data_IF_150367253763
#
_entry.id   IF_150367253763
#
_cell.length_a   1.000
_cell.length_b   1.000
_cell.length_c   1.000
_cell.angle_alpha   90.00
_cell.angle_beta   90.00
_cell.angle_gamma   90.00
#
_symmetry.space_group_name_H-M   'P 1'
#
loop_
_entity.id
_entity.type
_entity.pdbx_description
1 polymer ?
#
# COMPACT_ATOMS: atom_id res chain seq x y z
N UNK A 1 -27.40 -27.98 32.10
CA UNK A 1 -28.87 -27.46 33.35
C UNK A 1 -28.91 -26.12 32.46
N UNK A 2 -30.36 -25.93 32.00
CA UNK A 2 -31.11 -24.33 31.03
C UNK A 2 -31.39 -23.81 32.22
N UNK A 3 -30.88 -22.41 32.41
CA UNK A 3 -31.06 -21.42 33.35
C UNK A 3 -32.56 -21.52 32.95
N UNK A 4 -33.69 -21.45 34.37
CA UNK A 4 -35.20 -21.64 34.37
C UNK A 4 -35.86 -20.02 34.14
N UNK A 5 -34.76 -19.21 33.97
CA UNK A 5 -35.58 -17.66 33.92
C UNK A 5 -35.27 -17.29 32.36
N UNK A 6 -34.84 -18.51 31.48
CA UNK A 6 -35.26 -18.37 29.89
C UNK A 6 -36.51 -18.81 29.34
N UNK A 7 -37.06 -18.26 28.36
CA UNK A 7 -38.40 -18.41 27.61
C UNK A 7 -38.12 -18.74 26.18
N UNK A 8 -37.97 -20.15 26.19
CA UNK A 8 -37.16 -20.79 24.28
C UNK A 8 -38.28 -20.34 23.46
N UNK A 9 -39.56 -20.10 23.86
CA UNK A 9 -40.34 -19.79 22.91
C UNK A 9 -40.68 -18.60 22.44
N UNK A 10 -40.30 -17.86 23.11
CA UNK A 10 -40.09 -15.85 22.83
C UNK A 10 -38.56 -15.83 21.69
N UNK A 11 -37.98 -16.62 21.04
CA UNK A 11 -36.48 -16.83 20.89
C UNK A 11 -36.96 -16.99 19.19
N UNK A 12 -37.17 -16.22 18.34
CA UNK A 12 -37.60 -16.90 16.93
C UNK A 12 -35.99 -17.51 16.24
N UNK A 13 -36.74 -18.51 15.13
CA UNK A 13 -35.59 -19.33 14.64
C UNK A 13 -35.38 -18.06 12.70
N UNK A 14 -34.03 -18.09 13.07
CA UNK A 14 -33.74 -17.09 11.60
C UNK A 14 -33.00 -18.13 10.94
N UNK A 15 -33.72 -17.87 9.50
CA UNK A 15 -32.55 -18.80 8.26
C UNK A 15 -31.38 -17.87 7.67
N UNK A 16 -30.17 -18.33 7.98
CA UNK A 16 -29.19 -17.87 7.16
C UNK A 16 -29.06 -16.93 6.04
N UNK A 17 -30.70 -17.57 5.35
CA UNK A 17 -30.52 -16.27 4.29
C UNK A 17 -31.69 -15.33 4.20
N UNK A 18 -31.89 -15.14 5.59
CA UNK A 18 -32.86 -13.81 6.09
C UNK A 18 -31.66 -13.20 7.28
N UNK A 19 -30.38 -13.28 7.15
CA UNK A 19 -29.31 -12.63 8.10
C UNK A 19 -28.93 -11.18 7.39
N UNK A 20 -29.67 -10.55 8.02
CA UNK A 20 -29.21 -8.42 8.02
C UNK A 20 -28.22 -8.42 9.17
N UNK A 21 -26.37 -8.37 9.03
CA UNK A 21 -25.65 -7.55 10.12
C UNK A 21 -26.22 -6.14 10.39
N UNK A 22 -26.63 -5.41 9.29
CA UNK A 22 -27.10 -4.39 10.24
C UNK A 22 -28.32 -3.89 11.88
N UNK A 23 -28.64 -5.58 11.43
CA UNK A 23 -30.01 -5.12 12.67
C UNK A 23 -29.39 -5.39 13.89
N UNK A 24 -29.88 -4.61 14.84
CA UNK A 24 -29.13 -4.61 16.52
C UNK A 24 -29.41 -6.11 16.74
N UNK A 25 -28.21 -6.95 18.05
CA UNK A 25 -28.36 -7.79 18.45
C UNK A 25 -29.26 -8.16 18.93
N UNK A 26 -29.98 -9.12 19.34
CA UNK A 26 -30.47 -9.36 20.07
C UNK A 26 -30.40 -9.32 21.54
N UNK A 27 -31.53 -8.61 22.67
CA UNK A 27 -31.26 -8.59 23.68
C UNK A 27 -31.81 -9.41 24.45
N UNK A 28 -32.20 -11.20 24.05
CA UNK A 28 -32.90 -12.09 24.97
C UNK A 28 -32.04 -12.98 24.53
N UNK A 29 -31.09 -12.44 24.44
CA UNK A 29 -29.46 -14.26 23.99
C UNK A 29 -29.86 -15.10 24.86
N UNK A 30 -30.26 -15.26 26.23
CA UNK A 30 -30.67 -17.01 26.32
C UNK A 30 -31.74 -17.33 26.36
N UNK A 31 -32.53 -16.92 25.82
CA UNK A 31 -33.98 -17.53 25.29
C UNK A 31 -33.51 -17.97 23.67
N UNK A 32 -32.53 -17.53 23.13
CA UNK A 32 -32.24 -17.82 21.87
C UNK A 32 -30.98 -19.24 22.15
N UNK A 33 -30.69 -18.69 23.09
CA UNK A 33 -29.50 -20.10 23.16
C UNK A 33 -30.35 -21.57 23.74
N UNK A 34 -31.54 -20.88 25.05
CA UNK A 34 -31.87 -22.50 24.90
C UNK A 34 -33.00 -22.81 23.95
N UNK A 35 -33.13 -22.12 23.29
CA UNK A 35 -34.38 -22.62 21.98
C UNK A 35 -33.13 -23.08 21.38
N UNK A 36 -31.40 -23.16 21.50
CA UNK A 36 -31.26 -23.94 20.10
C UNK A 36 -30.50 -24.63 20.67
N UNK A 37 -30.41 -25.45 22.25
CA UNK A 37 -30.32 -26.66 23.19
C UNK A 37 -31.35 -27.23 22.88
N UNK A 38 -32.35 -26.79 22.92
CA UNK A 38 -33.79 -28.01 22.75
C UNK A 38 -33.85 -28.24 21.22
N UNK A 39 -33.24 -27.53 19.96
CA UNK A 39 -33.57 -27.89 18.60
C UNK A 39 -32.33 -29.11 18.74
N UNK A 40 -31.12 -28.59 19.35
CA UNK A 40 -29.88 -29.85 19.28
C UNK A 40 -30.25 -30.94 19.87
N UNK A 41 -30.89 -31.07 21.28
CA UNK A 41 -31.00 -32.17 21.28
C UNK A 41 -31.53 -33.03 21.08
N UNK A 42 -32.41 -32.35 19.42
CA UNK A 42 -33.57 -33.32 18.93
C UNK A 42 -32.98 -34.17 18.01
N UNK A 43 -31.52 -33.79 17.49
CA UNK A 43 -31.05 -34.52 16.37
C UNK A 43 -30.63 -36.20 16.47
N UNK A 44 -30.45 -36.59 15.41
CA UNK A 44 -29.84 -37.79 15.47
C UNK A 44 -28.61 -37.88 16.24
N UNK A 45 -28.01 -38.05 17.49
CA UNK A 45 -26.57 -38.52 18.44
C UNK A 45 -26.48 -36.65 18.67
N UNK A 46 -26.89 -36.03 19.10
CA UNK A 46 -26.49 -35.15 19.54
C UNK A 46 -25.36 -35.03 20.81
N UNK A 47 -23.69 -34.04 20.24
CA UNK A 47 -22.94 -34.00 21.31
C UNK A 47 -23.78 -33.13 22.63
N UNK A 48 -23.36 -33.92 23.54
CA UNK A 48 -23.27 -33.02 25.23
C UNK A 48 -23.10 -31.28 24.94
N UNK A 49 -23.95 -30.66 25.46
CA UNK A 49 -24.20 -29.24 25.28
C UNK A 49 -22.80 -28.92 25.79
N UNK A 50 -21.79 -29.01 27.04
CA UNK A 50 -20.74 -29.00 27.83
C UNK A 50 -19.67 -29.10 26.64
N UNK A 51 -19.99 -30.06 25.37
CA UNK A 51 -19.00 -30.34 24.90
C UNK A 51 -19.43 -28.77 23.68
N UNK A 52 -20.47 -28.58 23.61
CA UNK A 52 -20.42 -27.20 22.40
C UNK A 52 -20.42 -25.76 23.08
N UNK A 53 -19.63 -25.54 24.22
CA UNK A 53 -19.27 -24.53 24.58
C UNK A 53 -17.99 -24.35 24.22
N UNK A 54 -17.94 -23.32 23.15
CA UNK A 54 -16.64 -23.03 22.87
C UNK A 54 -16.03 -21.75 23.56
N UNK A 55 -14.95 -22.24 24.25
CA UNK A 55 -14.71 -20.65 24.93
C UNK A 55 -13.11 -19.96 24.09
N UNK A 56 -13.76 -19.18 23.39
CA UNK A 56 -13.31 -17.79 22.68
C UNK A 56 -12.25 -17.59 23.33
N UNK A 57 -10.91 -17.65 24.04
CA UNK A 57 -10.26 -16.75 24.62
C UNK A 57 -9.50 -15.72 23.63
N UNK A 58 -9.92 -14.82 23.67
CA UNK A 58 -9.15 -13.92 22.34
C UNK A 58 -8.34 -12.95 23.39
N UNK A 59 -7.00 -12.90 23.65
CA UNK A 59 -5.91 -12.51 24.65
C UNK A 59 -5.42 -11.39 24.33
N UNK A 60 -6.05 -11.45 22.60
CA UNK A 60 -5.35 -9.75 21.92
C UNK A 60 -6.47 -8.83 22.14
N UNK A 61 -7.65 -9.31 22.79
CA UNK A 61 -8.68 -8.31 23.67
C UNK A 61 -8.80 -7.76 25.01
N UNK A 62 -7.71 -8.71 25.63
CA UNK A 62 -7.61 -8.22 26.85
C UNK A 62 -7.33 -6.38 27.23
N UNK A 63 -8.44 -5.90 28.37
CA UNK A 63 -7.75 -4.26 28.47
C UNK A 63 -6.51 -4.09 28.48
N UNK A 64 -5.59 -5.01 29.18
CA UNK A 64 -4.10 -4.47 29.47
C UNK A 64 -3.60 -4.65 28.22
N UNK A 65 -3.73 -5.23 27.07
CA UNK A 65 -2.98 -5.53 25.69
C UNK A 65 -3.85 -4.57 24.67
N UNK A 66 -4.86 -3.65 25.43
CA UNK A 66 -5.16 -2.63 24.24
C UNK A 66 -4.29 -1.57 23.92
N UNK A 67 -3.93 -1.08 22.80
CA UNK A 67 -3.49 -0.07 22.11
C UNK A 67 -4.18 1.39 22.02
N UNK A 68 -3.96 2.49 22.64
CA UNK A 68 -4.69 3.96 22.65
C UNK A 68 -4.12 4.56 21.71
N UNK A 69 -4.53 6.11 21.36
CA UNK A 69 -4.51 6.56 20.13
C UNK A 69 -3.23 7.13 19.83
N UNK A 70 -1.93 6.91 21.02
CA UNK A 70 -0.75 7.28 21.16
C UNK A 70 0.17 6.17 20.32
N UNK A 71 0.08 4.85 21.22
CA UNK A 71 0.39 3.68 20.18
C UNK A 71 0.07 3.78 18.84
N UNK A 72 -1.11 3.49 18.52
CA UNK A 72 -2.24 3.31 16.99
C UNK A 72 -1.38 4.51 16.33
N UNK A 73 -1.31 5.84 16.39
CA UNK A 73 -0.77 6.60 15.86
C UNK A 73 0.86 6.37 15.41
N UNK A 74 1.63 5.89 16.41
CA UNK A 74 3.12 5.62 16.18
C UNK A 74 3.10 4.54 15.04
N UNK A 75 2.19 3.13 15.34
CA UNK A 75 2.27 2.39 14.30
C UNK A 75 2.11 2.96 12.95
N UNK A 76 1.25 3.29 13.01
CA UNK A 76 0.69 4.41 11.44
C UNK A 76 2.11 5.40 11.02
N UNK A 77 2.73 5.46 11.48
CA UNK A 77 4.06 6.78 11.60
C UNK A 77 3.26 8.23 11.59
N UNK A 78 2.48 8.52 11.95
CA UNK A 78 1.42 9.83 11.97
C UNK A 78 1.52 10.22 14.13
N UNK A 79 1.25 11.72 13.72
CA UNK A 79 0.79 12.25 15.43
C UNK A 79 -0.56 11.85 15.83
N UNK A 80 -0.43 11.73 17.13
CA UNK A 80 -2.20 11.44 17.81
C UNK A 80 -3.08 12.45 17.58
N UNK A 81 -2.35 13.77 17.13
CA UNK A 81 -3.49 14.46 16.54
C UNK A 81 -4.13 13.94 15.12
N UNK A 82 -2.71 14.28 14.14
CA UNK A 82 -3.39 13.65 12.88
C UNK A 82 -4.94 12.32 13.36
N UNK A 83 -4.52 11.06 13.54
CA UNK A 83 -5.24 10.44 13.99
C UNK A 83 -6.58 10.11 14.57
N UNK A 84 -6.33 11.02 15.13
CA UNK A 84 -7.72 12.05 15.92
C UNK A 84 -8.62 12.76 14.85
N UNK A 85 -8.06 13.65 14.09
CA UNK A 85 -8.54 14.10 12.92
C UNK A 85 -9.34 13.18 12.18
N UNK A 86 -8.61 12.00 11.49
CA UNK A 86 -9.00 11.20 10.51
C UNK A 86 -10.35 9.94 11.39
N UNK A 87 -10.05 9.59 12.82
CA UNK A 87 -11.38 9.51 13.43
C UNK A 87 -12.52 10.08 13.29
N UNK A 88 -12.38 11.64 13.58
CA UNK A 88 -13.39 12.53 13.65
C UNK A 88 -14.16 12.72 12.08
N UNK A 89 -13.18 12.86 11.07
CA UNK A 89 -13.65 12.73 9.61
C UNK A 89 -14.07 11.25 8.89
N UNK A 90 -13.59 10.44 9.73
CA UNK A 90 -14.34 9.09 9.00
C UNK A 90 -13.06 8.65 7.60
N UNK A 91 -11.88 9.61 7.62
CA UNK A 91 -10.81 9.27 6.58
C UNK A 91 -9.81 8.33 6.76
N UNK A 92 -9.10 7.92 5.83
CA UNK A 92 -7.68 6.97 5.90
C UNK A 92 -8.49 5.13 6.59
N UNK A 93 -9.74 5.22 6.29
CA UNK A 93 -10.05 3.46 6.74
C UNK A 93 -9.77 3.15 8.21
N UNK A 94 -9.97 4.20 9.08
CA UNK A 94 -9.62 3.95 10.54
C UNK A 94 -9.95 3.11 11.03
N UNK A 95 -9.98 2.14 11.60
CA UNK A 95 -10.58 1.04 11.98
C UNK A 95 -12.13 1.33 13.06
N UNK A 96 -12.68 1.45 13.57
CA UNK A 96 -13.51 1.09 15.02
C UNK A 96 -12.54 0.98 15.98
N UNK A 97 -12.82 1.45 17.56
CA UNK A 97 -12.49 1.23 18.22
C UNK A 97 -12.96 -0.55 19.02
N UNK A 98 -12.10 -0.76 19.33
CA UNK A 98 -12.63 -2.35 19.86
C UNK A 98 -13.10 -1.94 21.19
N UNK A 99 -12.65 -1.28 22.30
CA UNK A 99 -13.10 -0.71 23.50
C UNK A 99 -12.97 0.65 23.53
N UNK A 100 -13.90 1.45 24.22
CA UNK A 100 -13.69 2.48 24.99
C UNK A 100 -13.61 2.70 26.53
N UNK A 101 -12.50 3.05 26.80
CA UNK A 101 -12.11 3.24 28.26
C UNK A 101 -11.75 4.59 29.11
N UNK A 102 -12.60 4.98 29.66
CA UNK A 102 -12.10 5.99 30.02
C UNK A 102 -12.64 7.17 28.86
N UNK A 103 -13.75 6.88 28.44
CA UNK A 103 -13.85 7.80 27.00
C UNK A 103 -12.88 7.62 25.88
N UNK A 104 -11.76 7.04 26.15
CA UNK A 104 -10.66 7.01 25.37
C UNK A 104 -10.76 5.36 24.46
N UNK A 105 -10.85 5.83 22.84
CA UNK A 105 -10.72 4.68 21.56
C UNK A 105 -9.76 3.81 22.03
N UNK A 106 -9.81 2.36 21.79
CA UNK A 106 -8.80 1.32 21.95
C UNK A 106 -8.53 0.11 20.77
N UNK A 107 -7.63 -0.50 20.66
CA UNK A 107 -7.69 -0.93 19.59
C UNK A 107 -6.67 -2.09 20.08
N UNK A 108 -7.30 -3.53 19.60
CA UNK A 108 -6.20 -4.54 19.24
C UNK A 108 -4.82 -4.33 18.82
N UNK A 109 -3.60 -4.94 19.36
CA UNK A 109 -2.50 -4.86 18.68
C UNK A 109 -2.68 -5.50 17.05
N UNK A 110 -3.59 -6.55 16.93
CA UNK A 110 -3.18 -7.08 15.42
C UNK A 110 -4.30 -6.35 14.57
N UNK A 111 -5.70 -5.13 15.07
CA UNK A 111 -6.18 -4.43 14.12
C UNK A 111 -5.30 -3.44 14.03
N UNK A 112 -4.55 -2.54 14.74
CA UNK A 112 -3.57 -1.58 14.60
C UNK A 112 -2.70 -1.94 13.85
N UNK A 113 -1.98 -3.05 13.78
CA UNK A 113 -1.09 -3.56 12.91
C UNK A 113 -1.48 -3.55 11.26
N UNK A 114 -2.44 -4.10 11.18
CA UNK A 114 -2.93 -4.53 9.96
C UNK A 114 -3.62 -3.34 9.06
N UNK A 115 -4.04 -2.41 9.80
CA UNK A 115 -4.43 -0.75 9.64
C UNK A 115 -2.93 -0.42 8.86
N UNK A 116 -2.11 0.10 9.84
CA UNK A 116 -0.49 0.70 9.53
C UNK A 116 -0.14 -0.33 8.76
N UNK A 117 0.07 -1.05 8.01
CA UNK A 117 0.56 -2.04 7.23
C UNK A 117 -0.46 -1.33 5.83
N UNK A 118 -1.87 -1.68 5.66
CA UNK A 118 -2.41 -0.95 4.79
C UNK A 118 -2.22 0.21 4.60
N UNK A 119 -2.10 1.32 5.65
CA UNK A 119 -1.80 2.83 4.94
C UNK A 119 -0.29 2.32 4.51
N UNK A 120 0.87 1.58 5.02
CA UNK A 120 2.00 1.79 4.83
C UNK A 120 2.25 1.61 2.88
N UNK A 121 0.96 0.63 2.59
CA UNK A 121 1.24 -0.23 1.31
C UNK A 121 0.56 0.57 0.12
N UNK A 122 -0.74 2.10 0.54
CA UNK A 122 -1.91 2.82 0.35
C UNK A 122 -1.06 3.49 -0.64
N UNK A 123 -1.64 3.77 -1.88
CA UNK A 123 -1.18 4.78 -2.80
C UNK A 123 0.14 6.43 -2.15
N UNK A 124 -0.93 6.67 -1.05
CA UNK A 124 -0.80 7.85 0.03
C UNK A 124 0.84 7.27 0.65
N UNK A 125 0.60 6.30 1.20
CA UNK A 125 1.75 6.45 2.16
C UNK A 125 2.96 5.70 1.24
N UNK A 126 3.00 5.37 0.06
CA UNK A 126 3.96 5.21 -1.13
C UNK A 126 4.82 6.45 -1.35
N UNK A 127 3.63 7.72 -2.06
CA UNK A 127 3.93 8.69 -2.24
C UNK A 127 4.38 9.56 -1.27
N UNK A 128 4.16 9.63 0.09
CA UNK A 128 4.56 10.37 1.18
C UNK A 128 5.76 10.12 1.19
N UNK A 129 6.65 8.11 0.97
CA UNK A 129 7.86 8.07 1.28
C UNK A 129 8.62 8.54 0.42
N UNK A 130 8.56 8.27 -0.86
CA UNK A 130 8.81 8.55 -2.32
C UNK A 130 9.60 10.19 -2.09
N UNK A 131 8.58 11.03 -2.00
CA UNK A 131 8.51 12.27 -1.88
C UNK A 131 9.37 13.21 -0.76
N UNK A 132 9.56 12.12 1.05
CA UNK A 132 10.26 12.70 1.54
C UNK A 132 11.04 13.14 1.74
N UNK A 133 11.80 12.52 0.70
CA UNK A 133 13.62 13.21 0.85
C UNK A 133 13.91 14.53 -0.08
N UNK A 134 13.29 15.23 -0.50
CA UNK A 134 12.87 16.27 -0.85
C UNK A 134 12.27 17.99 -0.40
N UNK A 135 12.73 18.50 -0.67
CA UNK A 135 12.52 20.08 -0.37
C UNK A 135 10.98 20.91 -0.86
N UNK A 136 10.90 19.93 -1.62
CA UNK A 136 9.67 20.41 -2.67
C UNK A 136 8.49 19.32 -2.78
N UNK A 137 8.82 18.51 -1.75
CA UNK A 137 8.21 16.89 -1.79
C UNK A 137 7.87 16.66 -3.61
N UNK A 138 9.14 16.28 -4.30
CA UNK A 138 9.32 15.80 -5.77
C UNK A 138 9.83 14.55 -5.56
N UNK A 139 8.98 13.78 -6.34
CA UNK A 139 9.46 12.48 -6.61
C UNK A 139 11.35 12.53 -6.57
N UNK A 140 11.68 11.09 -6.46
CA UNK A 140 13.26 11.26 -6.69
C UNK A 140 14.03 11.80 -7.87
N UNK A 141 13.03 11.09 -8.95
CA UNK A 141 13.46 11.46 -10.74
C UNK A 141 13.24 12.86 -11.25
N UNK A 142 12.14 13.21 -10.37
CA UNK A 142 11.65 14.39 -11.41
C UNK A 142 12.72 15.99 -10.03
N UNK A 143 12.94 15.35 -8.50
CA UNK A 143 14.26 16.22 -8.06
C UNK A 143 15.28 16.24 -8.91
N UNK A 144 15.80 15.13 -9.34
CA UNK A 144 17.07 14.92 -10.54
C UNK A 144 17.04 15.87 -11.38
N UNK A 145 15.83 15.85 -12.24
CA UNK A 145 15.34 16.62 -13.17
C UNK A 145 15.67 18.20 -13.51
N UNK A 146 14.55 18.28 -11.99
CA UNK A 146 14.82 19.60 -11.07
C UNK A 146 16.31 19.90 -10.90
N UNK A 147 17.23 19.91 -10.19
CA UNK A 147 18.68 19.36 -10.22
C UNK A 147 19.55 20.16 -11.47
N UNK A 148 19.09 19.10 -12.25
CA UNK A 148 19.80 19.21 -13.68
C UNK A 148 19.17 20.30 -14.47
N UNK A 149 18.01 20.61 -14.50
CA UNK A 149 17.22 21.53 -15.13
C UNK A 149 17.86 23.21 -14.63
N UNK A 150 17.88 23.19 -13.49
CA UNK A 150 18.68 24.52 -12.48
C UNK A 150 20.13 24.93 -12.47
N UNK A 151 20.81 24.27 -13.05
CA UNK A 151 22.25 24.40 -13.21
C UNK A 151 22.28 24.76 -15.69
N UNK A 152 21.48 23.72 -15.84
CA UNK A 152 21.33 24.25 -17.19
C UNK A 152 20.76 25.42 -17.63
N UNK A 153 19.82 25.80 -17.00
CA UNK A 153 19.30 27.48 -17.08
C UNK A 153 19.77 28.05 -16.18
N UNK A 154 20.35 28.07 -15.18
CA UNK A 154 21.47 28.91 -14.44
C UNK A 154 22.78 29.00 -15.47
N UNK A 155 23.43 28.34 -16.40
CA UNK A 155 24.15 28.10 -17.34
C UNK A 155 24.07 28.92 -18.57
N UNK A 156 22.76 29.09 -18.93
CA UNK A 156 21.69 29.37 -20.25
C UNK A 156 22.00 31.09 -19.92
N UNK A 157 21.57 31.65 -18.56
CA UNK A 157 20.96 32.80 -18.19
C UNK A 157 22.22 33.51 -17.53
N UNK A 158 22.90 32.94 -16.90
CA UNK A 158 24.06 33.90 -15.82
C UNK A 158 25.70 33.46 -17.41
N UNK A 159 25.57 32.28 -17.14
CA UNK A 159 27.10 32.36 -17.79
C UNK A 159 27.11 32.86 -19.59
N UNK A 160 26.45 33.01 -20.04
CA UNK A 160 26.67 33.63 -21.61
C UNK A 160 26.14 35.65 -21.49
N UNK A 161 27.19 35.53 -21.86
CA UNK A 161 26.99 37.10 -21.40
C UNK A 161 25.73 37.75 -22.61
N UNK A 162 26.24 37.29 -23.38
CA UNK A 162 25.03 37.55 -24.48
C UNK A 162 23.01 38.04 -24.09
N UNK A 163 23.14 36.60 -23.60
CA UNK A 163 21.85 36.57 -22.54
C UNK A 163 21.94 37.66 -21.04
N UNK A 164 23.36 37.77 -20.47
CA UNK A 164 23.31 38.48 -19.32
C UNK A 164 22.80 39.85 -19.21
N UNK A 165 23.78 39.97 -20.44
CA UNK A 165 23.19 41.79 -20.80
C UNK A 165 21.76 42.12 -20.87
N UNK A 166 20.50 41.05 -20.84
CA UNK A 166 18.96 41.38 -21.04
C UNK A 166 18.90 41.73 -19.67
N UNK A 167 19.36 41.28 -18.99
CA UNK A 167 18.48 41.28 -17.38
C UNK A 167 19.06 42.64 -17.42
N UNK A 168 17.28 43.60 -16.88
CA UNK A 168 17.74 44.80 -16.03
C UNK A 168 18.23 44.81 -14.77
N UNK A 169 19.01 46.21 -15.00
CA UNK A 169 20.44 45.92 -14.10
C UNK A 169 20.35 46.14 -12.88
N UNK A 170 18.85 45.90 -12.15
CA UNK A 170 18.67 45.70 -10.82
C UNK A 170 18.53 44.24 -10.73
N UNK A 171 18.45 42.83 -11.60
CA UNK A 171 17.99 41.77 -11.31
C UNK A 171 19.64 41.02 -12.24
N UNK A 172 20.36 42.00 -12.91
CA UNK A 172 21.73 41.43 -13.18
C UNK A 172 22.85 41.07 -12.29
N UNK A 173 22.26 40.07 -11.28
CA UNK A 173 23.08 39.57 -10.55
C UNK A 173 22.96 38.37 -10.52
N UNK A 174 24.03 37.25 -9.72
CA UNK A 174 23.75 35.97 -9.92
C UNK A 174 22.91 35.33 -8.75
N UNK A 175 22.40 35.81 -7.13
CA UNK A 175 21.63 35.27 -6.97
C UNK A 175 19.88 35.50 -7.62
N UNK A 176 19.82 36.72 -8.15
CA UNK A 176 18.08 36.59 -8.89
C UNK A 176 18.16 35.79 -9.89
N UNK A 177 19.71 35.49 -10.80
CA UNK A 177 19.32 34.86 -12.05
C UNK A 177 19.32 32.99 -11.60
N UNK A 178 19.93 33.45 -10.74
CA UNK A 178 19.54 31.54 -9.68
C UNK A 178 18.13 31.29 -9.52
N UNK A 179 17.76 31.93 -8.66
CA UNK A 179 16.22 31.60 -7.86
C UNK A 179 15.13 32.12 -9.46
N UNK A 180 15.47 32.49 -10.61
CA UNK A 180 14.64 32.30 -11.79
C UNK A 180 15.00 31.08 -12.16
N UNK A 181 16.19 30.43 -12.08
CA UNK A 181 16.58 29.24 -12.60
C UNK A 181 15.85 27.79 -11.85
N UNK A 182 16.10 28.08 -10.88
CA UNK A 182 15.78 27.16 -9.54
C UNK A 182 13.90 27.16 -10.18
N UNK A 183 13.34 28.26 -10.02
CA UNK A 183 11.89 28.29 -10.51
C UNK A 183 11.76 27.64 -11.79
N UNK A 184 12.17 27.79 -13.03
CA UNK A 184 12.13 27.80 -13.97
C UNK A 184 12.19 25.77 -13.87
N UNK A 185 13.41 25.23 -13.09
CA UNK A 185 13.43 23.78 -13.31
C UNK A 185 12.40 22.96 -11.88
N UNK A 186 11.86 23.81 -11.62
CA UNK A 186 10.64 23.06 -10.63
C UNK A 186 9.76 22.96 -10.96
N UNK A 187 9.17 24.28 -11.95
CA UNK A 187 8.11 23.84 -12.98
C UNK A 187 8.24 22.84 -13.61
N UNK A 188 9.32 22.68 -14.69
CA UNK A 188 9.12 21.80 -15.22
C UNK A 188 8.97 19.92 -15.14
N UNK A 189 10.11 19.68 -13.67
CA UNK A 189 10.01 19.16 -12.59
C UNK A 189 8.50 18.20 -12.19
N UNK A 190 7.77 19.45 -12.07
CA UNK A 190 6.29 19.26 -10.94
C UNK A 190 5.60 19.29 -12.53
N UNK A 191 5.96 19.53 -13.90
CA UNK A 191 4.41 19.59 -15.10
C UNK A 191 5.15 18.54 -15.78
N UNK A 192 5.72 17.40 -15.19
CA UNK A 192 6.69 16.02 -16.05
C UNK A 192 5.31 15.40 -16.44
N UNK A 193 4.31 15.25 -15.68
CA UNK A 193 3.10 14.95 -16.36
C UNK A 193 2.36 15.18 -17.63
N UNK A 194 2.54 15.97 -17.56
CA UNK A 194 2.12 16.86 -19.05
C UNK A 194 2.79 16.87 -20.21
N UNK A 195 4.53 16.02 -20.14
CA UNK A 195 5.18 16.77 -20.76
C UNK A 195 5.42 14.57 -21.47
N UNK A 196 5.07 14.03 -20.78
CA UNK A 196 5.29 12.71 -20.65
C UNK A 196 4.01 11.83 -20.38
N UNK A 197 3.82 11.16 -21.63
CA UNK A 197 2.22 10.73 -21.61
C UNK A 197 2.25 9.10 -20.79
N UNK A 198 2.02 9.15 -19.55
CA UNK A 198 2.15 8.30 -18.45
C UNK A 198 1.37 7.19 -18.78
N UNK A 199 -0.01 7.66 -19.07
CA UNK A 199 -1.46 6.64 -19.19
C UNK A 199 -1.15 5.79 -20.67
N UNK A 200 0.11 5.90 -21.61
CA UNK A 200 0.52 5.14 -22.55
C UNK A 200 2.06 4.58 -22.35
N UNK A 201 2.79 5.36 -21.72
CA UNK A 201 3.88 4.64 -20.79
C UNK A 201 3.81 3.28 -20.19
N UNK A 202 2.46 3.53 -19.21
CA UNK A 202 2.26 2.31 -18.13
C UNK A 202 1.87 1.23 -18.52
N UNK A 203 0.91 1.00 -19.73
CA UNK A 203 0.65 -0.11 -20.33
C UNK A 203 1.48 -0.66 -21.36
N UNK A 204 2.58 0.47 -21.83
CA UNK A 204 3.64 -0.17 -22.97
C UNK A 204 4.85 -1.07 -21.84
N UNK A 205 5.24 -0.41 -20.78
CA UNK A 205 5.93 -1.00 -19.77
C UNK A 205 5.49 -2.59 -19.49
N UNK A 206 4.14 -2.49 -18.71
CA UNK A 206 3.35 -3.56 -18.45
C UNK A 206 3.47 -5.06 -19.82
N UNK A 207 3.05 -4.66 -20.95
CA UNK A 207 3.06 -5.63 -21.60
C UNK A 207 4.58 -6.03 -22.31
N UNK A 208 5.66 -5.05 -22.61
CA UNK A 208 6.67 -5.52 -22.67
C UNK A 208 7.47 -5.91 -21.47
N UNK A 209 7.32 -6.19 -20.37
CA UNK A 209 7.19 -6.66 -18.73
C UNK A 209 7.14 -8.34 -19.58
N UNK A 210 5.76 -8.26 -19.64
CA UNK A 210 5.20 -9.70 -19.68
C UNK A 210 5.38 -10.64 -20.78
N UNK A 211 6.37 -10.05 -21.80
CA UNK A 211 6.91 -10.31 -22.99
C UNK A 211 7.81 -11.06 -22.88
N UNK A 212 8.65 -10.30 -21.86
CA UNK A 212 10.05 -10.26 -21.59
C UNK A 212 10.00 -12.14 -20.32
N UNK A 213 9.24 -12.05 -19.69
CA UNK A 213 8.73 -12.89 -18.68
C UNK A 213 8.27 -14.27 -19.56
N UNK A 214 7.14 -14.29 -20.42
CA UNK A 214 7.03 -15.41 -21.65
C UNK A 214 8.17 -15.79 -22.07
N UNK A 215 9.20 -15.19 -22.55
CA UNK A 215 9.81 -15.18 -23.15
C UNK A 215 11.23 -15.91 -22.30
N UNK A 216 11.66 -15.70 -20.96
CA UNK A 216 12.16 -16.02 -19.45
C UNK A 216 11.44 -17.57 -19.77
N UNK A 217 10.12 -18.11 -19.81
CA UNK A 217 9.69 -19.30 -19.17
C UNK A 217 9.83 -19.94 -20.36
N UNK A 218 9.57 -19.38 -21.79
CA UNK A 218 9.68 -20.77 -22.89
C UNK A 218 11.14 -20.98 -23.39
N UNK A 219 11.67 -20.09 -22.86
CA UNK A 219 13.26 -20.52 -22.79
C UNK A 219 13.96 -21.92 -21.55
N UNK A 220 12.97 -21.43 -20.65
CA UNK A 220 13.54 -22.57 -19.45
C UNK A 220 12.53 -23.43 -19.69
N UNK A 221 11.49 -23.94 -20.22
CA UNK A 221 10.97 -25.24 -20.18
C UNK A 221 11.88 -25.70 -21.92
N UNK A 222 12.58 -24.92 -22.71
CA UNK A 222 13.05 -25.94 -23.82
C UNK A 222 14.29 -26.63 -23.21
N UNK A 223 14.71 -26.18 -21.65
CA UNK A 223 15.81 -26.38 -21.22
C UNK A 223 16.03 -27.86 -19.69
N UNK A 224 14.12 -27.93 -19.97
CA UNK A 224 13.73 -28.86 -19.45
C UNK A 224 14.06 -28.49 -17.93
N UNK A 225 14.27 -27.30 -17.75
CA UNK A 225 14.52 -26.68 -16.10
C UNK A 225 13.38 -26.57 -15.50
N UNK A 226 13.15 -26.29 -14.48
CA UNK A 226 11.84 -25.92 -13.41
C UNK A 226 12.36 -24.35 -13.65
N UNK A 227 11.59 -23.77 -13.68
CA UNK A 227 11.34 -22.09 -13.87
C UNK A 227 11.97 -21.89 -12.44
N UNK A 228 13.19 -20.91 -11.91
CA UNK A 228 13.28 -20.60 -10.69
C UNK A 228 13.16 -19.07 -10.78
N UNK A 229 12.59 -18.23 -9.64
CA UNK A 229 12.29 -17.10 -9.72
C UNK A 229 13.60 -15.73 -10.25
N UNK A 230 14.85 -16.68 -10.01
CA UNK A 230 16.29 -15.49 -11.02
C UNK A 230 16.13 -16.31 -12.46
N UNK A 231 15.00 -16.95 -13.10
CA UNK A 231 15.66 -16.86 -14.37
C UNK A 231 14.65 -15.44 -15.10
N UNK A 232 13.67 -14.91 -14.25
CA UNK A 232 12.91 -14.03 -14.69
C UNK A 232 13.65 -12.62 -14.66
N UNK A 233 13.96 -12.23 -15.94
CA UNK A 233 15.23 -11.24 -15.95
C UNK A 233 14.35 -10.22 -17.00
N UNK A 234 14.16 -8.63 -16.67
CA UNK A 234 14.12 -7.68 -17.99
C UNK A 234 15.32 -7.79 -18.53
N UNK A 235 15.13 -7.56 -20.07
CA UNK A 235 15.93 -6.63 -21.22
C UNK A 235 16.36 -5.09 -20.31
N UNK A 236 17.92 -5.17 -20.43
CA UNK A 236 18.32 -3.98 -20.14
C UNK A 236 17.58 -2.40 -20.42
N UNK A 237 17.24 -2.23 -21.84
CA UNK A 237 16.54 -1.06 -21.64
C UNK A 237 14.93 -1.00 -20.96
N UNK A 238 14.06 -2.48 -21.08
CA UNK A 238 13.56 -2.31 -20.02
C UNK A 238 13.51 -2.03 -18.86
N UNK A 239 14.73 -2.46 -17.77
CA UNK A 239 14.94 -2.11 -16.34
C UNK A 239 15.43 -1.15 -16.44
N UNK A 240 15.67 -0.36 -16.90
CA UNK A 240 15.75 1.60 -17.38
C UNK A 240 14.77 2.21 -16.97
N UNK A 241 13.74 1.71 -18.03
CA UNK A 241 12.59 2.10 -18.12
C UNK A 241 11.54 2.04 -17.06
N UNK A 242 11.09 0.65 -16.50
CA UNK A 242 10.97 0.72 -15.56
C UNK A 242 11.45 1.34 -14.62
N UNK A 243 12.49 1.44 -13.75
CA UNK A 243 13.06 2.22 -12.87
C UNK A 243 13.26 3.10 -12.77
N UNK A 244 13.07 3.99 -14.36
CA UNK A 244 12.94 5.60 -14.49
C UNK A 244 11.86 5.52 -14.17
N UNK A 245 10.50 4.94 -14.74
CA UNK A 245 8.81 5.11 -14.45
C UNK A 245 8.66 4.96 -12.23
N UNK A 246 9.44 3.99 -11.77
CA UNK A 246 9.36 4.07 -10.50
C UNK A 246 9.61 5.48 -9.82
N UNK A 247 11.05 5.90 -10.10
CA UNK A 247 11.65 7.44 -9.69
C UNK A 247 10.85 8.61 -9.94
N UNK A 248 10.06 8.63 -11.14
CA UNK A 248 9.67 9.90 -11.65
C UNK A 248 8.18 10.04 -11.42
N UNK A 249 7.03 8.56 -11.41
CA UNK A 249 6.30 8.55 -11.20
C UNK A 249 5.55 7.49 -10.48
N UNK A 250 6.24 7.47 -9.21
CA UNK A 250 6.03 6.11 -8.29
C UNK A 250 4.24 5.97 -8.00
N UNK A 251 3.64 6.41 -7.78
CA UNK A 251 1.77 6.04 -7.17
C UNK A 251 1.53 5.10 -8.78
N UNK A 252 1.78 5.56 -10.35
CA UNK A 252 1.58 5.28 -11.26
C UNK A 252 2.35 3.43 -11.51
N UNK A 253 3.62 3.86 -11.48
CA UNK A 253 4.31 2.76 -11.48
C UNK A 253 3.69 1.78 -9.93
N UNK A 254 3.38 1.58 -9.26
CA UNK A 254 2.98 0.69 -8.02
C UNK A 254 1.52 0.11 -9.12
N UNK A 255 0.55 0.94 -9.33
CA UNK A 255 -0.40 0.78 -10.19
C UNK A 255 -0.08 -0.57 -11.00
N UNK A 256 0.52 -0.51 -12.06
CA UNK A 256 1.18 -1.08 -13.37
C UNK A 256 2.12 -2.07 -12.68
N UNK A 257 3.24 -1.93 -11.52
CA UNK A 257 3.84 -2.87 -11.06
C UNK A 257 2.75 -4.23 -10.65
N UNK A 258 1.41 -3.42 -9.77
CA UNK A 258 0.27 -4.66 -9.51
C UNK A 258 -0.17 -5.14 -10.44
N UNK A 259 -0.54 -4.89 -11.61
CA UNK A 259 -1.20 -5.23 -12.76
C UNK A 259 -0.34 -6.46 -13.11
N UNK A 260 1.49 -6.09 -13.65
CA UNK A 260 1.71 -7.19 -13.81
C UNK A 260 2.04 -8.28 -12.88
N UNK A 261 2.11 -7.71 -12.04
CA UNK A 261 1.87 -9.31 -10.72
C UNK A 261 0.69 -9.85 -10.95
N UNK A 262 -0.44 -9.44 -11.15
CA UNK A 262 -1.94 -9.96 -11.32
C UNK A 262 -1.56 -11.04 -12.34
N UNK A 263 -1.18 -9.96 -13.96
CA UNK A 263 -1.05 -10.68 -15.13
C UNK A 263 -0.46 -11.50 -15.35
N UNK A 264 0.87 -11.74 -14.43
CA UNK A 264 2.08 -12.68 -15.02
C UNK A 264 1.39 -14.02 -13.63
N UNK A 265 0.78 -13.35 -12.96
CA UNK A 265 0.49 -14.89 -12.12
C UNK A 265 -1.24 -15.47 -12.60
N UNK A 266 -1.95 -14.94 -13.38
CA UNK A 266 -2.77 -15.18 -14.17
C UNK A 266 -2.56 -15.89 -15.61
N UNK A 267 -1.65 -14.99 -16.36
CA UNK A 267 -1.53 -15.74 -17.51
C UNK A 267 -0.38 -16.78 -18.07
N UNK A 268 0.88 -16.48 -16.99
CA UNK A 268 2.37 -17.03 -16.68
C UNK A 268 2.24 -18.56 -15.58
N UNK A 269 1.59 -18.04 -14.77
CA UNK A 269 1.42 -19.29 -13.00
C UNK A 269 2.23 -18.35 -12.56
N UNK A 270 2.62 -17.03 -12.73
CA UNK A 270 4.08 -16.52 -11.94
C UNK A 270 3.68 -15.84 -10.53
N UNK A 271 3.72 -16.41 -9.46
CA UNK A 271 3.45 -15.87 -8.55
C UNK A 271 3.72 -14.12 -7.77
N UNK A 272 3.00 -13.78 -7.74
CA UNK A 272 2.81 -11.69 -7.70
C UNK A 272 4.38 -11.79 -6.98
N UNK A 273 4.71 -12.47 -5.80
CA UNK A 273 5.75 -12.33 -4.53
C UNK A 273 7.35 -12.67 -5.62
N UNK A 274 6.87 -13.84 -6.52
CA UNK A 274 8.39 -13.92 -7.47
C UNK A 274 8.39 -13.23 -8.08
N UNK A 275 7.31 -12.39 -9.18
CA UNK A 275 7.30 -11.43 -9.99
C UNK A 275 8.03 -9.85 -9.17
N UNK A 276 7.36 -9.81 -8.45
CA UNK A 276 7.75 -8.78 -7.55
C UNK A 276 9.29 -8.11 -7.32
N UNK A 277 9.87 -9.70 -6.90
CA UNK A 277 11.64 -9.96 -6.52
C UNK A 277 12.34 -9.48 -8.11
N UNK A 278 11.74 -10.57 -9.18
CA UNK A 278 12.15 -10.09 -10.10
C UNK A 278 12.25 -9.06 -10.51
N UNK A 279 11.05 -8.32 -10.88
CA UNK A 279 11.15 -6.73 -10.72
C UNK A 279 12.20 -5.88 -10.16
N UNK A 280 12.04 -5.87 -8.75
CA UNK A 280 12.93 -5.50 -7.73
C UNK A 280 14.19 -5.75 -8.49
N UNK A 281 14.79 -7.18 -8.49
CA UNK A 281 16.68 -7.17 -8.88
C UNK A 281 16.61 -7.02 -10.28
N UNK A 282 15.60 -6.83 -11.42
CA UNK A 282 15.83 -6.56 -12.96
C UNK A 282 15.98 -4.54 -12.38
N UNK A 283 15.35 -3.94 -11.15
CA UNK A 283 15.26 -2.53 -11.04
C UNK A 283 16.52 -2.05 -10.59
N UNK A 284 17.05 -3.05 -9.75
CA UNK A 284 18.01 -2.24 -9.16
C UNK A 284 19.56 -2.96 -9.92
N UNK A 285 19.45 -4.07 -10.53
CA UNK A 285 20.80 -4.58 -11.47
C UNK A 285 21.53 -3.81 -12.86
N UNK A 286 20.11 -4.29 -13.48
CA UNK A 286 20.08 -3.62 -15.06
C UNK A 286 19.29 -2.38 -14.96
N UNK A 287 18.58 -2.07 -14.01
CA UNK A 287 17.94 -0.62 -14.35
C UNK A 287 18.59 0.56 -13.34
N UNK A 288 19.18 0.60 -12.81
CA UNK A 288 20.17 1.42 -11.97
C UNK A 288 19.98 1.65 -10.69
N UNK A 289 18.75 1.03 -10.65
CA UNK A 289 17.74 2.17 -9.30
C UNK A 289 18.35 1.71 -8.23
N UNK A 290 18.42 2.90 -7.08
CA UNK A 290 19.43 2.61 -5.72
C UNK A 290 18.57 1.91 -4.66
N UNK A 291 19.60 1.19 -4.27
CA UNK A 291 19.00 0.31 -2.93
C UNK A 291 17.80 0.83 -2.03
N UNK A 292 18.08 2.29 -1.72
CA UNK A 292 16.93 2.30 -0.67
C UNK A 292 15.65 2.78 -1.32
N UNK A 293 15.98 3.84 -2.41
CA UNK A 293 14.43 3.72 -3.36
C UNK A 293 14.21 2.62 -3.87
N UNK A 294 14.53 1.48 -4.15
CA UNK A 294 14.27 0.48 -4.44
C UNK A 294 13.29 -0.61 -3.37
N UNK A 295 14.16 -0.53 -2.34
CA UNK A 295 13.43 -0.97 -0.50
C UNK A 295 12.03 0.09 -0.53
N UNK A 296 12.19 0.78 -0.62
CA UNK A 296 11.20 2.02 0.05
C UNK A 296 9.75 1.86 -1.00
N UNK A 297 10.09 1.79 -2.44
CA UNK A 297 8.94 1.22 -3.46
C UNK A 297 8.73 0.16 -2.82
N UNK A 298 9.53 -1.03 -3.28
CA UNK A 298 8.87 -2.19 -3.18
C UNK A 298 8.45 -3.15 -2.11
N UNK A 299 8.83 -2.76 -0.86
CA UNK A 299 8.70 -3.17 0.47
C UNK A 299 6.90 -2.70 0.49
N UNK A 300 6.49 -1.65 -0.49
CA UNK A 300 5.13 -1.47 -0.12
C UNK A 300 4.55 -1.68 -0.98
N UNK A 301 4.95 -2.41 -2.51
CA UNK A 301 3.83 -2.98 -3.42
C UNK A 301 4.61 -4.28 -3.63
N UNK A 302 5.09 -5.07 -3.05
CA UNK A 302 5.21 -6.58 -3.26
C UNK A 302 4.49 -7.00 -1.89
N UNK A 303 3.40 -7.98 -1.89
CA UNK A 303 3.11 -8.76 -1.20
C UNK A 303 4.23 -9.54 0.09
N UNK A 304 4.48 -9.43 1.40
CA UNK A 304 5.06 -10.07 1.97
C UNK A 304 4.52 -11.72 2.11
N UNK A 305 5.44 -12.91 1.97
CA UNK A 305 5.30 -13.90 2.68
C UNK A 305 4.36 -14.01 3.92
N UNK A 306 3.21 -14.92 3.48
CA UNK A 306 2.35 -15.27 4.75
C UNK A 306 3.79 -16.06 5.56
N UNK A 307 4.07 -15.11 6.86
CA UNK A 307 4.82 -16.00 8.10
C UNK A 307 3.49 -17.03 8.66
N UNK A 308 4.69 -18.58 7.78
CA UNK A 308 3.77 -20.01 8.24
C UNK A 308 3.77 -20.50 9.50
#
# INVERSE_FOLDING_TARGET
MLDGRAHPDRAPVHKVATFDPATAAPKDWLDHLTRWAQHHQKQDDPLPLEKCVVDLASPELTGDRLLGVLEMAALGGITASTLRGYISRGENDVPLPQATVGGRAQWSRPVAEDWAEARHRSSDGLKDAMLAGDRHRLAPGAAQIRDRFSETFFSFLWKRPDIRKRWGLRHRNEPSVREVADQLAFEVADSLRRIIPTDALGPTIRHAVLEDFATSLRVSERRGGQLKAFDLILSVPLAKMLSWFIQHFPTSAQWYVGEIMGEADKQLGIPAQVTGEALRRSATTNGELDGQTANEFFSRTVPREPEG
#
